data_IF_367586319797
#
_entry.id   IF_367586319797
#
_cell.length_a   1.000
_cell.length_b   1.000
_cell.length_c   1.000
_cell.angle_alpha   90.00
_cell.angle_beta   90.00
_cell.angle_gamma   90.00
#
_symmetry.space_group_name_H-M   'P 1'
#
loop_
_entity.id
_entity.type
_entity.pdbx_description
1 polymer ?
#
# COMPACT_ATOMS: atom_id res chain seq x y z
N UNK A 1 0.22 34.61 -0.41
CA UNK A 1 1.80 35.54 -0.63
C UNK A 1 2.85 34.18 0.01
N UNK A 2 3.12 33.92 1.42
CA UNK A 2 3.81 32.90 1.86
C UNK A 2 3.68 31.59 1.41
N UNK A 3 2.56 31.06 1.66
CA UNK A 3 1.98 29.51 0.73
C UNK A 3 2.72 29.64 -0.67
N UNK A 4 2.29 30.39 -1.50
CA UNK A 4 2.41 30.51 -3.13
C UNK A 4 4.02 30.45 -3.28
N UNK A 5 4.78 31.22 -2.59
CA UNK A 5 6.26 31.60 -2.61
C UNK A 5 6.70 30.34 -2.34
N UNK A 6 6.60 29.88 -1.47
CA UNK A 6 6.70 27.88 -0.92
C UNK A 6 6.44 27.03 -1.85
N UNK A 7 5.52 27.05 -2.41
CA UNK A 7 5.15 26.14 -3.67
C UNK A 7 5.43 26.57 -4.68
N UNK A 8 6.27 27.81 -5.17
CA UNK A 8 6.73 28.03 -6.19
C UNK A 8 8.19 27.69 -6.66
N UNK A 9 8.76 27.54 -4.79
CA UNK A 9 10.20 26.94 -4.79
C UNK A 9 10.47 25.93 -4.87
N UNK A 10 9.48 24.91 -4.53
CA UNK A 10 9.46 23.21 -4.63
C UNK A 10 9.69 23.20 -6.39
N UNK A 11 8.19 24.11 -6.65
CA UNK A 11 8.09 23.48 -8.15
C UNK A 11 9.62 23.86 -8.88
N UNK A 12 9.88 25.03 -8.88
CA UNK A 12 11.82 25.22 -9.49
C UNK A 12 12.86 24.63 -8.97
N UNK A 13 12.72 23.90 -7.14
CA UNK A 13 13.36 23.05 -7.16
C UNK A 13 13.38 21.40 -8.00
N UNK A 14 12.34 21.44 -7.81
CA UNK A 14 11.39 19.73 -8.61
C UNK A 14 12.24 19.96 -10.00
N UNK A 15 11.85 20.92 -10.48
CA UNK A 15 12.59 20.77 -12.47
C UNK A 15 13.87 21.09 -12.21
N UNK A 16 14.85 21.53 -11.29
CA UNK A 16 16.20 21.42 -11.25
C UNK A 16 16.97 20.16 -11.21
N UNK A 17 16.30 19.62 -10.15
CA UNK A 17 16.00 17.98 -9.93
C UNK A 17 15.92 17.03 -10.92
N UNK A 18 14.68 17.08 -11.54
CA UNK A 18 14.57 16.73 -12.70
C UNK A 18 15.30 16.72 -14.19
N UNK A 19 16.32 17.91 -14.17
CA UNK A 19 17.11 18.34 -15.95
C UNK A 19 18.38 17.60 -15.45
N UNK A 20 18.34 16.91 -13.64
CA UNK A 20 19.93 16.41 -14.00
C UNK A 20 19.99 15.29 -13.90
N UNK A 21 18.33 14.47 -13.83
CA UNK A 21 17.91 13.24 -14.23
C UNK A 21 18.19 12.82 -15.66
N UNK A 22 18.91 11.79 -16.44
CA UNK A 22 18.81 11.78 -18.34
C UNK A 22 17.57 11.06 -18.79
N UNK A 23 17.46 9.87 -17.52
CA UNK A 23 16.34 8.80 -17.96
C UNK A 23 14.92 9.39 -17.46
N UNK A 24 13.89 8.60 -18.13
CA UNK A 24 12.88 9.31 -17.95
C UNK A 24 12.04 8.11 -17.23
N UNK A 25 12.38 6.86 -17.08
CA UNK A 25 12.39 5.68 -16.04
C UNK A 25 12.99 5.98 -14.81
N UNK A 26 14.52 6.70 -14.85
CA UNK A 26 14.54 7.59 -13.33
C UNK A 26 13.79 8.29 -12.35
N UNK A 27 13.48 9.46 -13.60
CA UNK A 27 12.55 10.29 -13.27
C UNK A 27 11.18 10.00 -12.36
N UNK A 28 10.46 8.62 -13.45
CA UNK A 28 9.62 8.23 -12.72
C UNK A 28 9.76 7.84 -11.45
N UNK A 29 10.83 7.11 -11.00
CA UNK A 29 10.92 6.12 -9.95
C UNK A 29 11.28 7.08 -9.00
N UNK A 30 11.94 8.66 -9.28
CA UNK A 30 12.41 9.40 -8.18
C UNK A 30 11.00 10.40 -7.76
N UNK A 31 10.11 10.42 -8.20
CA UNK A 31 8.61 10.43 -7.91
C UNK A 31 8.02 9.96 -7.38
N UNK A 32 8.31 8.60 -7.84
CA UNK A 32 7.13 7.36 -7.19
C UNK A 32 7.93 7.93 -5.54
N UNK A 33 9.29 7.77 -5.54
CA UNK A 33 10.00 7.56 -4.20
C UNK A 33 9.46 8.47 -3.13
N UNK A 34 9.56 9.81 -3.97
CA UNK A 34 9.42 11.12 -3.40
C UNK A 34 7.27 10.62 -2.74
N UNK A 35 6.81 10.57 -3.45
CA UNK A 35 5.53 10.14 -3.40
C UNK A 35 5.04 9.30 -2.17
N UNK A 36 5.98 8.28 -1.54
CA UNK A 36 6.03 7.15 -0.99
C UNK A 36 6.74 7.51 0.41
N UNK A 37 7.69 8.56 0.30
CA UNK A 37 8.11 8.77 1.44
C UNK A 37 7.51 9.76 2.59
N UNK A 38 6.69 10.92 0.89
CA UNK A 38 5.59 11.51 2.47
C UNK A 38 4.69 11.89 2.19
N UNK A 39 4.27 10.52 1.70
CA UNK A 39 2.43 10.28 1.55
C UNK A 39 1.86 8.98 1.69
N UNK A 40 2.53 8.20 0.93
CA UNK A 40 2.40 6.77 1.18
C UNK A 40 2.62 5.96 2.20
N UNK A 41 3.84 5.56 2.64
CA UNK A 41 4.39 5.29 3.51
C UNK A 41 4.41 6.17 4.78
N UNK A 42 4.07 7.40 5.29
CA UNK A 42 3.42 8.00 6.53
C UNK A 42 1.84 7.08 6.64
N UNK A 43 1.14 7.44 5.84
CA UNK A 43 -0.26 6.91 5.55
C UNK A 43 -0.23 5.17 5.79
N UNK A 44 0.86 4.41 5.48
CA UNK A 44 0.19 2.74 5.85
C UNK A 44 0.68 2.59 7.15
N UNK A 45 2.04 3.45 7.84
CA UNK A 45 2.68 2.83 9.12
C UNK A 45 1.41 3.88 10.39
N UNK A 46 0.75 4.89 10.31
CA UNK A 46 -0.59 5.33 10.67
C UNK A 46 -1.71 3.88 10.91
N UNK A 47 -1.81 2.76 10.05
CA UNK A 47 -2.69 2.35 10.34
C UNK A 47 -2.03 0.93 11.15
N UNK A 48 -2.83 0.08 11.68
CA UNK A 48 -2.69 -0.70 12.72
C UNK A 48 -2.80 -1.90 12.28
N UNK A 49 -2.17 -3.32 11.77
CA UNK A 49 -2.28 -4.34 11.62
C UNK A 49 -3.54 -4.95 12.37
N UNK A 50 -4.50 -6.22 11.58
CA UNK A 50 -5.39 -6.73 12.40
C UNK A 50 -6.56 -6.09 12.83
N UNK A 51 -6.71 -4.21 12.90
CA UNK A 51 -7.63 -3.42 12.91
C UNK A 51 -8.35 -2.80 11.49
N UNK A 52 -7.38 -2.06 11.12
CA UNK A 52 -7.50 -1.57 9.67
C UNK A 52 -7.32 -2.25 8.83
N UNK A 53 -6.10 -2.89 8.39
CA UNK A 53 -5.63 -4.14 7.25
C UNK A 53 -5.27 -5.49 7.85
N UNK A 54 -5.08 -6.48 6.85
CA UNK A 54 -4.31 -7.75 7.65
C UNK A 54 -3.80 -8.67 6.35
N UNK A 55 -3.28 -9.64 6.45
CA UNK A 55 -3.85 -10.62 5.67
C UNK A 55 -4.50 -11.81 6.01
N UNK A 56 -4.99 -12.30 5.26
CA UNK A 56 -5.87 -13.30 6.18
C UNK A 56 -5.12 -14.43 6.19
N UNK A 57 -6.07 -15.32 7.51
CA UNK A 57 -5.17 -16.57 8.07
C UNK A 57 -5.63 -17.75 6.98
N UNK A 58 -4.67 -18.80 7.08
CA UNK A 58 -5.10 -19.88 6.15
C UNK A 58 -6.60 -20.49 6.65
N UNK A 59 -7.13 -19.95 8.08
CA UNK A 59 -8.29 -20.76 8.27
C UNK A 59 -9.34 -19.44 7.43
N UNK A 60 -8.78 -18.43 7.63
CA UNK A 60 -9.52 -17.31 6.91
C UNK A 60 -9.74 -17.29 5.36
N UNK A 61 -8.88 -17.62 4.84
CA UNK A 61 -8.53 -17.92 3.39
C UNK A 61 -9.59 -19.11 2.78
N UNK A 62 -9.63 -20.38 3.68
CA UNK A 62 -10.29 -21.53 3.60
C UNK A 62 -11.83 -21.00 3.25
N UNK A 63 -12.26 -20.29 4.63
CA UNK A 63 -13.79 -20.03 5.02
C UNK A 63 -14.16 -19.27 3.05
N UNK A 64 -13.28 -18.17 3.32
CA UNK A 64 -13.47 -17.78 2.09
C UNK A 64 -13.55 -18.24 0.82
N UNK A 65 -12.80 -19.14 0.61
CA UNK A 65 -13.19 -19.83 -0.86
C UNK A 65 -14.15 -21.41 -0.65
N UNK A 66 -14.75 -21.32 0.68
CA UNK A 66 -16.21 -22.17 0.80
C UNK A 66 -16.73 -21.29 0.67
N UNK A 67 -16.88 -20.25 0.64
CA UNK A 67 -17.95 -19.07 0.93
C UNK A 67 -17.95 -18.70 -0.77
N UNK A 68 -16.97 -18.54 -1.37
CA UNK A 68 -16.50 -17.62 -2.60
C UNK A 68 -15.71 -18.69 -3.80
N UNK A 69 -15.78 -20.03 -4.54
CA UNK A 69 -15.16 -20.65 -4.46
C UNK A 69 -14.63 -19.89 -5.76
N UNK A 70 -14.59 -18.37 -6.58
CA UNK A 70 -14.04 -17.89 -7.49
C UNK A 70 -13.75 -16.72 -6.84
N UNK A 71 -13.48 -15.98 -5.83
CA UNK A 71 -12.67 -15.38 -4.94
C UNK A 71 -11.28 -14.83 -5.95
N UNK A 72 -10.83 -13.60 -5.75
CA UNK A 72 -9.41 -13.61 -6.78
C UNK A 72 -8.21 -14.08 -5.66
N UNK A 73 -7.40 -14.43 -6.57
CA UNK A 73 -6.08 -14.60 -5.43
C UNK A 73 -5.06 -13.46 -5.18
N UNK A 74 -5.53 -12.19 -5.48
CA UNK A 74 -5.21 -11.21 -4.59
C UNK A 74 -5.74 -10.93 -3.59
N UNK A 75 -7.03 -11.34 -3.46
CA UNK A 75 -7.64 -11.22 -1.82
C UNK A 75 -7.04 -12.10 -1.04
N UNK A 76 -6.84 -13.43 -1.68
CA UNK A 76 -5.90 -14.28 -0.41
C UNK A 76 -4.72 -13.70 -0.36
N UNK A 77 -3.48 -13.60 -1.47
CA UNK A 77 -2.54 -12.99 -0.79
C UNK A 77 -1.86 -11.59 -0.91
N UNK A 78 -2.74 -10.26 -0.93
CA UNK A 78 -2.70 -9.46 -0.44
C UNK A 78 -3.77 -8.59 0.98
N UNK A 79 -3.01 -7.77 1.27
CA UNK A 79 -3.68 -6.98 2.74
C UNK A 79 -4.90 -6.84 2.15
N UNK A 80 -6.01 -7.26 2.82
CA UNK A 80 -7.63 -6.54 2.86
C UNK A 80 -7.89 -5.69 4.14
N UNK A 81 -8.30 -4.94 4.06
CA UNK A 81 -9.09 -3.75 5.29
C UNK A 81 -9.91 -4.67 5.69
N UNK A 82 -9.69 -4.64 7.42
CA UNK A 82 -10.13 -5.41 8.22
C UNK A 82 -11.57 -4.15 8.72
N UNK A 83 -12.78 -4.67 9.13
CA UNK A 83 -13.72 -3.31 9.32
C UNK A 83 -13.88 -2.90 10.95
N UNK A 84 -12.88 -4.21 12.25
CA UNK A 84 -12.65 -4.07 13.48
C UNK A 84 -11.45 -5.16 13.56
N UNK A 85 -11.44 -5.34 14.84
CA UNK A 85 -10.03 -6.11 15.45
C UNK A 85 -10.64 -7.60 14.87
N UNK A 86 -9.26 -8.08 14.10
CA UNK A 86 -9.47 -9.57 13.73
C UNK A 86 -11.29 -9.43 12.90
N UNK A 87 -11.30 -8.72 12.34
CA UNK A 87 -12.82 -9.09 11.30
C UNK A 87 -12.39 -8.35 9.78
N UNK A 88 -11.80 -9.16 8.79
CA UNK A 88 -11.61 -9.00 7.52
C UNK A 88 -13.19 -8.54 7.13
N UNK A 89 -13.36 -7.17 5.46
CA UNK A 89 -14.00 -7.23 5.04
C UNK A 89 -14.90 -8.17 4.19
N UNK A 90 -15.63 -8.34 3.58
CA UNK A 90 -16.08 -9.05 2.91
C UNK A 90 -16.01 -8.66 1.31
N UNK A 91 -15.77 -8.09 0.71
CA UNK A 91 -15.50 -7.22 -0.83
C UNK A 91 -15.11 -5.87 -0.98
N UNK A 92 -14.47 -5.54 0.24
CA UNK A 92 -13.36 -4.13 -0.08
C UNK A 92 -11.76 -4.40 -0.48
N UNK A 93 -11.35 -3.95 -1.31
CA UNK A 93 -9.58 -3.81 -1.42
C UNK A 93 -9.43 -2.31 -1.66
N UNK A 94 -8.16 -1.79 -1.14
CA UNK A 94 -7.91 -0.34 -1.57
C UNK A 94 -7.88 0.14 -2.60
N UNK A 95 -8.53 1.66 -2.40
CA UNK A 95 -8.84 2.51 -3.53
C UNK A 95 -7.78 2.99 -4.60
N UNK A 96 -6.14 2.88 -4.08
CA UNK A 96 -4.94 3.26 -4.00
C UNK A 96 -4.04 1.92 -4.27
N UNK A 97 -3.55 1.36 -5.50
CA UNK A 97 -2.36 0.45 -5.63
C UNK A 97 -1.26 0.63 -4.99
N UNK A 98 -0.59 1.57 -4.77
CA UNK A 98 0.58 1.80 -3.86
C UNK A 98 -0.06 1.68 -2.68
N UNK A 99 -1.14 2.10 -1.48
CA UNK A 99 -1.59 1.76 -0.58
C UNK A 99 -1.69 0.13 -0.28
N UNK A 100 -2.18 -0.70 -0.92
CA UNK A 100 -2.49 -1.94 -1.24
C UNK A 100 -1.00 -2.41 -0.93
N UNK A 101 -0.26 -2.24 -2.12
CA UNK A 101 1.52 -2.76 -1.78
C UNK A 101 1.43 -2.43 -0.37
N UNK A 102 2.09 -1.23 -0.28
CA UNK A 102 2.58 -0.93 1.08
C UNK A 102 2.08 -1.71 2.50
N UNK A 103 0.57 -1.52 2.68
CA UNK A 103 -0.24 -2.49 3.79
C UNK A 103 0.32 -4.00 3.64
N UNK A 104 0.01 -4.70 2.60
CA UNK A 104 0.75 -6.00 1.56
C UNK A 104 1.85 -6.12 2.94
N UNK A 105 3.05 -5.29 2.26
CA UNK A 105 4.57 -5.32 2.52
C UNK A 105 4.12 -5.48 4.15
N UNK A 106 3.65 -4.43 4.61
CA UNK A 106 3.41 -4.39 6.33
C UNK A 106 2.81 -5.90 6.87
N UNK A 107 1.91 -5.84 6.38
CA UNK A 107 0.94 -7.26 6.86
C UNK A 107 2.31 -8.55 6.92
N UNK A 108 2.79 -8.75 5.93
CA UNK A 108 3.54 -9.79 5.69
C UNK A 108 4.73 -9.58 6.77
N UNK A 109 5.23 -8.06 6.82
CA UNK A 109 6.31 -8.74 7.94
C UNK A 109 5.77 -8.16 9.47
N UNK A 110 4.13 -8.07 9.94
CA UNK A 110 4.00 -8.24 11.10
C UNK A 110 3.67 -9.88 11.05
N UNK A 111 2.78 -10.65 10.30
CA UNK A 111 2.31 -11.56 10.49
C UNK A 111 3.00 -12.73 9.91
N UNK A 112 3.89 -12.09 9.12
CA UNK A 112 5.01 -13.64 8.42
C UNK A 112 4.61 -14.60 7.22
N UNK A 113 5.14 -15.10 6.86
CA UNK A 113 4.31 -15.69 5.28
C UNK A 113 3.61 -17.13 6.15
N UNK A 114 2.78 -17.27 5.16
CA UNK A 114 1.83 -18.58 5.62
C UNK A 114 2.54 -19.58 4.99
N UNK A 115 2.42 -21.35 5.36
CA UNK A 115 3.10 -22.27 4.41
C UNK A 115 2.39 -22.55 2.70
N UNK A 116 1.11 -21.94 2.63
CA UNK A 116 0.13 -21.95 1.74
C UNK A 116 0.76 -20.74 0.56
N UNK A 117 1.86 -19.92 0.99
CA UNK A 117 2.41 -18.94 -0.12
C UNK A 117 3.39 -18.93 -0.80
N UNK A 118 4.23 -20.28 -0.38
CA UNK A 118 5.43 -20.85 -1.52
C UNK A 118 5.09 -21.42 -2.57
#
# INVERSE_FOLDING_TARGET
IRLERASLSQISLAAKVMALVPSPVHKKLLNLTHDWLRTFMPHCLAKVNRVSFGLLSSEECADTLADDPMVPRSRLALAVPFIGKDVPSKSSEFAHPDITIGLTVMAYRYSGLRDDDF
#
